data_IF_298538378999
#
_entry.id   IF_298538378999
#
_cell.length_a   1.000
_cell.length_b   1.000
_cell.length_c   1.000
_cell.angle_alpha   90.00
_cell.angle_beta   90.00
_cell.angle_gamma   90.00
#
_symmetry.space_group_name_H-M   'P 1'
#
loop_
_entity.id
_entity.type
_entity.pdbx_description
1 polymer ?
#
# COMPACT_ATOMS: atom_id res chain seq x y z
N UNK A 1 -32.28 -5.76 23.95
CA UNK A 1 -30.86 -5.51 23.68
C UNK A 1 -30.40 -6.82 24.21
N UNK A 2 -29.04 -7.03 23.16
CA UNK A 2 -28.49 -8.15 23.50
C UNK A 2 -28.52 -8.22 24.49
N UNK A 3 -27.84 -9.53 25.01
CA UNK A 3 -27.34 -10.06 26.38
C UNK A 3 -26.32 -9.70 26.32
N UNK A 4 -25.38 -9.22 27.51
CA UNK A 4 -24.12 -8.66 28.24
C UNK A 4 -23.27 -9.74 27.56
N UNK A 5 -23.38 -10.99 28.19
CA UNK A 5 -23.00 -12.21 28.08
C UNK A 5 -23.34 -12.90 25.88
N UNK A 6 -23.92 -12.57 24.98
CA UNK A 6 -23.30 -12.54 23.46
C UNK A 6 -22.65 -11.42 23.12
N UNK A 7 -22.64 -10.69 23.80
CA UNK A 7 -21.54 -9.43 23.56
C UNK A 7 -20.24 -9.61 24.19
N UNK A 8 -20.18 -10.44 25.33
CA UNK A 8 -19.17 -11.01 25.62
C UNK A 8 -18.77 -12.31 25.00
N UNK A 9 -19.65 -13.13 24.16
CA UNK A 9 -19.21 -14.04 23.55
C UNK A 9 -18.74 -13.79 21.71
N UNK A 10 -19.25 -12.54 21.41
CA UNK A 10 -19.08 -12.15 20.26
C UNK A 10 -17.50 -11.74 20.42
N UNK A 11 -17.22 -10.81 21.19
CA UNK A 11 -15.89 -10.26 21.51
C UNK A 11 -14.63 -10.96 21.83
N UNK A 12 -14.98 -11.90 22.54
CA UNK A 12 -13.93 -12.65 22.54
C UNK A 12 -14.05 -13.99 22.31
N UNK A 13 -14.79 -13.99 21.07
CA UNK A 13 -14.95 -15.44 19.82
C UNK A 13 -13.41 -15.44 19.45
N UNK A 14 -12.49 -15.69 19.62
CA UNK A 14 -10.85 -15.63 18.68
C UNK A 14 -10.77 -16.20 17.41
N UNK A 15 -12.49 -16.83 17.04
CA UNK A 15 -12.61 -17.57 15.60
C UNK A 15 -12.53 -17.07 14.73
N UNK A 16 -12.02 -15.91 13.92
CA UNK A 16 -11.43 -15.47 12.85
C UNK A 16 -10.37 -14.79 13.29
N UNK A 17 -9.29 -14.99 13.44
CA UNK A 17 -7.78 -15.15 12.97
C UNK A 17 -7.73 -15.90 11.77
N UNK A 18 -7.94 -14.92 10.60
CA UNK A 18 -7.55 -15.93 9.23
C UNK A 18 -5.95 -15.55 9.06
N UNK A 19 -5.32 -16.63 8.39
CA UNK A 19 -3.90 -16.70 7.94
C UNK A 19 -3.59 -15.13 7.23
N UNK A 20 -4.15 -14.31 6.94
CA UNK A 20 -3.82 -12.98 6.33
C UNK A 20 -4.58 -11.76 7.25
N UNK A 21 -4.39 -11.72 8.25
CA UNK A 21 -5.29 -10.71 9.25
C UNK A 21 -6.69 -11.51 9.37
N UNK A 22 -7.94 -10.94 9.09
CA UNK A 22 -9.34 -12.20 8.73
C UNK A 22 -9.44 -12.44 8.16
N UNK A 23 -8.48 -12.53 7.00
CA UNK A 23 -8.15 -13.42 5.65
C UNK A 23 -8.17 -15.20 6.22
N UNK A 24 -8.67 -15.70 5.96
CA UNK A 24 -8.21 -17.05 5.55
C UNK A 24 -8.03 -17.35 4.07
N UNK A 25 -6.16 -17.40 4.11
CA UNK A 25 -5.61 -17.58 2.73
C UNK A 25 -6.29 -19.45 2.34
N UNK A 26 -6.55 -19.55 1.13
CA UNK A 26 -6.21 -20.85 0.58
C UNK A 26 -5.28 -21.48 0.23
N UNK A 27 -3.63 -22.40 0.46
CA UNK A 27 -3.45 -23.50 -0.01
C UNK A 27 -3.16 -23.34 -1.55
N UNK A 28 -2.18 -23.17 -1.93
CA UNK A 28 -1.90 -23.17 -3.52
C UNK A 28 -2.18 -24.37 -4.18
N UNK A 29 -2.59 -25.75 -3.35
CA UNK A 29 -2.78 -26.64 -3.74
C UNK A 29 -4.06 -27.36 -3.99
N UNK A 30 -4.67 -26.11 -3.50
CA UNK A 30 -6.38 -26.09 -2.85
C UNK A 30 -7.02 -25.16 -3.98
N UNK A 31 -6.04 -23.97 -4.19
CA UNK A 31 -6.85 -23.19 -5.06
C UNK A 31 -7.71 -23.43 -6.43
N UNK A 32 -8.83 -23.14 -6.38
CA UNK A 32 -9.66 -23.17 -7.84
C UNK A 32 -9.13 -22.95 -8.45
N UNK A 33 -9.23 -23.46 -10.13
CA UNK A 33 -8.20 -23.31 -11.41
C UNK A 33 -8.26 -21.22 -11.73
N UNK A 34 -9.45 -20.78 -11.63
CA UNK A 34 -9.48 -19.33 -12.09
C UNK A 34 -8.50 -18.86 -10.93
N UNK A 35 -8.88 -19.20 -9.43
CA UNK A 35 -7.80 -18.35 -8.31
C UNK A 35 -6.52 -18.53 -8.83
N UNK A 36 -6.07 -19.90 -8.95
CA UNK A 36 -4.82 -20.30 -9.31
C UNK A 36 -4.08 -19.98 -10.58
N UNK A 37 -4.75 -19.57 -11.92
CA UNK A 37 -4.14 -18.71 -12.72
C UNK A 37 -4.20 -17.62 -12.27
N UNK A 38 -5.05 -16.78 -11.77
CA UNK A 38 -4.24 -15.09 -11.26
C UNK A 38 -3.13 -15.34 -10.32
N UNK A 39 -3.22 -16.62 -9.27
CA UNK A 39 -2.36 -16.69 -8.33
C UNK A 39 -0.96 -16.52 -9.39
N UNK A 40 -0.90 -17.57 -10.23
CA UNK A 40 0.42 -17.74 -10.76
C UNK A 40 0.37 -16.55 -12.02
N UNK A 41 -0.05 -15.67 -12.69
CA UNK A 41 -0.06 -14.64 -13.56
C UNK A 41 0.85 -13.41 -12.46
N UNK A 42 -0.14 -13.63 -11.46
CA UNK A 42 1.15 -12.74 -10.34
C UNK A 42 2.03 -12.65 -10.08
N UNK A 43 2.64 -13.88 -9.77
CA UNK A 43 3.64 -14.35 -9.71
C UNK A 43 4.68 -14.26 -10.81
N UNK A 44 4.42 -14.38 -12.41
CA UNK A 44 4.86 -14.37 -13.67
C UNK A 44 5.29 -12.80 -13.30
N UNK A 45 4.07 -11.81 -13.05
CA UNK A 45 4.10 -10.54 -13.47
C UNK A 45 5.17 -9.99 -12.42
N UNK A 46 4.97 -10.25 -10.85
CA UNK A 46 5.91 -9.41 -9.88
C UNK A 46 6.89 -10.68 -9.43
N UNK A 47 7.17 -11.45 -9.56
CA UNK A 47 7.94 -12.36 -8.75
C UNK A 47 7.21 -12.98 -7.47
N UNK A 48 6.44 -12.67 -6.80
CA UNK A 48 5.59 -12.81 -5.99
C UNK A 48 4.19 -12.25 -5.60
N UNK A 49 3.48 -12.82 -4.81
CA UNK A 49 1.83 -12.12 -4.61
C UNK A 49 2.28 -11.52 -3.32
N UNK A 50 1.99 -10.06 -3.24
CA UNK A 50 2.22 -9.39 -2.27
C UNK A 50 0.84 -9.43 -0.94
N UNK A 51 1.01 -8.94 -0.22
CA UNK A 51 -0.07 -8.66 1.11
C UNK A 51 -1.46 -8.63 0.71
N UNK A 52 -1.94 -7.97 0.28
CA UNK A 52 -2.92 -7.71 -0.63
C UNK A 52 -3.78 -8.31 -1.52
N UNK A 53 -2.43 -8.63 -2.19
CA UNK A 53 -2.84 -9.55 -3.61
C UNK A 53 -3.21 -10.94 -2.96
N UNK A 54 -3.15 -11.55 -1.96
CA UNK A 54 -3.51 -12.85 -1.31
C UNK A 54 -5.04 -12.32 -1.20
N UNK A 55 -5.69 -11.24 -0.46
CA UNK A 55 -6.75 -11.55 -0.41
C UNK A 55 -7.99 -10.33 -1.71
N UNK A 56 -6.95 -9.97 -2.56
CA UNK A 56 -7.95 -9.72 -4.26
C UNK A 56 -7.50 -11.34 -5.04
N UNK A 57 -7.14 -12.13 -4.85
CA UNK A 57 -7.36 -13.96 -4.83
C UNK A 57 -8.36 -14.48 -5.15
N UNK A 58 -9.04 -13.86 -4.06
CA UNK A 58 -10.69 -14.22 -3.83
C UNK A 58 -11.65 -13.79 -4.93
N UNK A 59 -11.59 -13.13 -5.70
CA UNK A 59 -11.67 -12.50 -7.30
C UNK A 59 -10.68 -12.30 -8.12
N UNK A 60 -10.45 -13.64 -8.69
CA UNK A 60 -9.39 -13.48 -9.72
C UNK A 60 -9.71 -12.60 -10.67
N UNK A 61 -10.82 -12.23 -11.24
CA UNK A 61 -10.87 -11.06 -12.10
C UNK A 61 -10.48 -9.39 -11.83
N UNK A 62 -10.48 -9.73 -10.70
CA UNK A 62 -10.26 -8.40 -9.75
C UNK A 62 -8.24 -8.43 -9.92
N UNK A 63 -8.24 -9.47 -9.04
CA UNK A 63 -6.54 -9.72 -9.30
C UNK A 63 -5.53 -9.61 -10.38
N UNK A 64 -5.96 -9.78 -11.58
CA UNK A 64 -5.79 -9.88 -12.92
C UNK A 64 -6.26 -8.85 -13.60
N UNK A 65 -6.91 -7.98 -13.00
CA UNK A 65 -6.69 -6.63 -13.66
C UNK A 65 -6.30 -5.42 -12.85
N UNK A 66 -5.94 -5.57 -11.91
CA UNK A 66 -4.88 -5.01 -10.74
C UNK A 66 -3.52 -4.72 -10.22
N UNK A 67 -3.42 -6.09 -10.88
CA UNK A 67 -2.05 -6.66 -10.27
C UNK A 67 -1.02 -5.94 -11.31
N UNK A 68 -1.27 -5.71 -12.82
CA UNK A 68 -0.38 -4.70 -13.23
C UNK A 68 -0.20 -3.47 -13.18
N UNK A 69 -0.64 -2.61 -12.07
CA UNK A 69 -0.69 -1.66 -11.15
C UNK A 69 0.83 -1.43 -10.42
N UNK A 70 0.58 -2.74 -9.74
CA UNK A 70 2.21 -2.58 -9.09
C UNK A 70 3.16 -3.06 -9.38
N UNK A 71 3.14 -3.56 -10.83
CA UNK A 71 3.99 -4.15 -11.85
C UNK A 71 4.66 -2.80 -12.38
N UNK A 72 3.56 -2.15 -12.88
CA UNK A 72 4.30 -0.49 -13.30
C UNK A 72 4.84 0.08 -11.99
N UNK A 73 4.62 0.55 -11.04
CA UNK A 73 5.31 0.87 -10.09
C UNK A 73 6.95 0.25 -9.65
N UNK A 74 7.35 -0.85 -9.85
CA UNK A 74 8.54 -1.51 -10.06
C UNK A 74 9.22 -1.46 -11.10
N UNK A 75 8.94 -1.14 -12.14
CA UNK A 75 9.71 -1.21 -13.43
C UNK A 75 9.43 -0.38 -14.81
N UNK A 76 8.50 0.66 -14.40
CA UNK A 76 8.15 1.48 -15.71
C UNK A 76 7.67 3.13 -15.13
N UNK A 77 7.60 3.15 -13.67
CA UNK A 77 7.17 4.46 -13.66
C UNK A 77 8.29 5.29 -13.67
N UNK A 78 7.89 6.60 -13.91
CA UNK A 78 9.27 8.10 -13.94
C UNK A 78 9.38 8.21 -12.48
N UNK A 79 8.80 7.54 -11.29
CA UNK A 79 9.22 8.48 -10.41
C UNK A 79 10.84 7.01 -9.88
N UNK A 80 11.64 7.10 -9.20
CA UNK A 80 12.72 6.55 -8.60
C UNK A 80 11.95 6.18 -7.57
N UNK A 81 12.79 4.54 -7.03
CA UNK A 81 12.59 3.76 -5.26
C UNK A 81 12.02 4.73 -4.44
N UNK A 82 12.81 5.84 -4.40
CA UNK A 82 13.19 6.85 -3.11
C UNK A 82 11.66 7.40 -3.29
N UNK A 83 11.39 8.05 -4.74
CA UNK A 83 10.19 8.95 -4.46
C UNK A 83 9.02 7.86 -4.15
N UNK A 84 8.80 7.00 -5.07
CA UNK A 84 7.49 5.96 -4.58
C UNK A 84 7.22 5.42 -3.29
N UNK A 85 8.32 5.30 -2.40
CA UNK A 85 8.30 5.09 -1.25
C UNK A 85 8.07 6.42 -0.11
N UNK A 86 8.52 7.75 -0.43
CA UNK A 86 7.86 8.89 0.48
C UNK A 86 6.37 8.87 0.00
N UNK A 87 5.91 8.99 -0.71
CA UNK A 87 4.60 8.84 -1.36
C UNK A 87 3.31 7.74 -0.47
N UNK A 88 4.27 6.64 -0.84
CA UNK A 88 3.53 5.27 0.02
C UNK A 88 3.48 5.80 1.55
N UNK A 89 4.74 5.91 1.93
CA UNK A 89 4.71 6.33 3.49
C UNK A 89 3.48 7.50 3.78
N UNK A 90 3.72 8.20 2.98
CA UNK A 90 2.46 9.43 3.58
C UNK A 90 1.65 8.98 3.44
N UNK A 91 0.59 8.20 1.83
CA UNK A 91 -0.65 7.37 2.17
C UNK A 91 -1.06 6.61 3.31
N UNK A 92 -0.34 5.52 3.49
CA UNK A 92 -0.17 4.47 4.48
C UNK A 92 -0.77 4.89 5.95
N UNK A 93 0.65 5.65 5.87
CA UNK A 93 0.32 6.48 7.52
C UNK A 93 -1.24 7.56 7.55
N UNK A 94 -1.10 8.12 6.50
CA UNK A 94 -2.39 8.88 6.20
C UNK A 94 -3.86 7.95 6.79
N UNK A 95 -3.68 6.66 6.19
CA UNK A 95 -5.14 5.54 6.85
C UNK A 95 -4.89 5.07 7.67
N UNK A 96 -3.56 4.62 7.87
CA UNK A 96 -3.21 4.08 9.35
C UNK A 96 -3.19 2.39 9.19
N UNK A 97 -2.95 1.76 7.97
CA UNK A 97 -3.05 0.99 7.18
C UNK A 97 -1.51 0.09 7.88
N UNK A 98 -1.59 -0.78 9.06
CA UNK A 98 -0.46 -1.08 10.06
C UNK A 98 0.18 -1.69 9.26
N UNK A 99 0.11 -2.77 7.94
CA UNK A 99 0.79 -3.57 7.86
C UNK A 99 1.95 -3.16 6.51
N UNK A 100 0.87 -2.12 5.82
CA UNK A 100 1.44 -1.19 4.70
C UNK A 100 2.20 -0.52 4.93
N UNK A 101 2.15 0.34 6.16
CA UNK A 101 3.12 1.29 7.13
C UNK A 101 4.91 0.51 7.40
N UNK A 102 4.34 -0.28 8.01
CA UNK A 102 5.31 -1.43 8.26
C UNK A 102 5.95 -1.97 7.26
N UNK A 103 5.62 -2.44 6.50
CA UNK A 103 6.42 -3.03 4.78
C UNK A 103 7.37 -2.07 4.08
N UNK A 104 6.67 -0.84 4.17
CA UNK A 104 7.51 0.06 3.50
C UNK A 104 7.84 0.81 4.16
N UNK A 105 7.65 1.21 5.54
CA UNK A 105 9.40 1.57 6.20
C UNK A 105 10.50 0.82 5.87
N UNK A 106 10.31 -0.40 5.98
CA UNK A 106 11.57 -0.94 5.87
C UNK A 106 12.14 -0.61 4.15
N UNK A 107 10.92 -0.95 2.93
CA UNK A 107 11.36 -0.81 1.66
C UNK A 107 12.20 0.37 1.75
N UNK A 108 11.56 1.91 2.41
CA UNK A 108 11.80 2.86 2.30
C UNK A 108 13.56 3.05 2.55
N UNK A 109 13.65 2.62 3.81
CA UNK A 109 15.36 2.30 4.45
C UNK A 109 15.89 1.89 3.56
N UNK A 110 15.45 0.74 3.03
CA UNK A 110 16.51 -0.50 2.50
C UNK A 110 16.79 0.07 0.73
N UNK A 111 15.76 -0.48 0.15
CA UNK A 111 15.67 0.21 -0.64
C UNK A 111 15.97 1.85 -1.45
N UNK A 112 14.91 2.38 -0.79
CA UNK A 112 14.94 3.70 -1.51
C UNK A 112 16.09 4.55 -0.26
N UNK A 113 16.53 4.00 0.38
CA UNK A 113 17.82 4.53 0.77
C UNK A 113 17.55 5.89 1.59
N UNK A 114 15.84 6.05 2.18
CA UNK A 114 15.58 7.05 3.01
C UNK A 114 16.22 7.38 4.40
N UNK A 115 16.14 8.27 4.62
CA UNK A 115 17.26 8.74 5.80
C UNK A 115 15.72 8.23 7.27
N UNK A 116 16.23 7.24 8.00
CA UNK A 116 15.31 5.98 8.74
C UNK A 116 13.80 6.91 9.59
N UNK A 117 14.40 8.78 10.34
CA UNK A 117 14.18 9.11 11.36
C UNK A 117 12.51 10.27 9.83
N UNK A 118 13.22 10.51 8.84
CA UNK A 118 12.05 10.96 7.60
C UNK A 118 11.14 10.12 7.27
N UNK A 119 11.72 8.59 7.36
CA UNK A 119 10.08 7.58 7.02
C UNK A 119 9.79 7.69 7.78
N UNK A 120 9.69 7.19 9.55
CA UNK A 120 9.16 7.70 10.49
C UNK A 120 8.21 9.27 10.29
N UNK A 121 9.02 10.43 9.81
CA UNK A 121 7.58 11.42 10.33
C UNK A 121 6.45 11.18 8.99
N UNK A 122 7.05 10.81 7.99
CA UNK A 122 6.52 10.27 6.90
C UNK A 122 4.62 9.17 7.38
N UNK A 123 5.40 8.45 8.31
CA UNK A 123 4.22 7.49 8.25
C UNK A 123 3.41 7.90 9.58
N UNK A 124 4.45 8.73 10.46
CA UNK A 124 3.43 9.37 11.62
C UNK A 124 2.67 10.58 11.09
N UNK A 125 2.91 11.45 9.92
CA UNK A 125 2.09 12.35 9.14
C UNK A 125 2.95 13.70 10.41
N UNK A 126 4.17 13.85 10.41
CA UNK A 126 5.49 14.69 11.03
C UNK A 126 5.40 15.47 9.88
N UNK A 127 6.00 16.77 10.24
CA UNK A 127 6.90 17.67 9.17
C UNK A 127 8.12 17.00 8.82
N UNK A 128 8.59 16.96 7.58
CA UNK A 128 9.78 15.97 7.38
C UNK A 128 10.22 17.10 5.83
N UNK A 129 11.33 16.76 5.40
CA UNK A 129 11.75 17.73 4.25
C UNK A 129 13.18 16.88 3.81
N UNK A 130 13.37 17.12 2.48
CA UNK A 130 14.23 16.18 1.55
C UNK A 130 14.89 17.44 1.01
N UNK A 131 16.67 17.42 0.25
CA UNK A 131 17.49 17.72 0.17
C UNK A 131 17.81 17.61 -1.48
N UNK A 132 16.67 16.45 -1.69
CA UNK A 132 16.28 16.71 -3.24
C UNK A 132 15.48 17.18 -3.84
N UNK A 133 15.40 17.57 -4.91
CA UNK A 133 14.21 18.77 -5.03
C UNK A 133 12.78 18.12 -5.37
N UNK A 134 13.04 16.79 -6.22
CA UNK A 134 12.40 16.40 -6.53
C UNK A 134 10.96 15.45 -5.59
N UNK A 135 11.89 14.65 -4.49
CA UNK A 135 11.91 14.16 -3.37
C UNK A 135 10.72 14.57 -2.79
N UNK A 136 11.50 16.11 -2.47
CA UNK A 136 10.55 17.16 -1.71
C UNK A 136 9.31 17.48 -2.54
N UNK A 137 9.43 17.61 -3.71
CA UNK A 137 7.92 18.41 -4.26
C UNK A 137 7.25 16.52 -3.99
N UNK A 138 7.82 15.58 -4.51
CA UNK A 138 6.69 14.38 -4.53
C UNK A 138 6.52 13.98 -2.67
N UNK A 139 7.04 14.65 -1.71
CA UNK A 139 6.61 14.83 -0.62
C UNK A 139 5.40 15.63 -0.49
N UNK A 140 5.72 17.01 -0.93
CA UNK A 140 4.56 18.23 -0.67
C UNK A 140 3.24 17.55 -1.54
N UNK A 141 3.44 17.29 -2.64
CA UNK A 141 2.12 16.80 -3.80
C UNK A 141 1.53 15.46 -2.71
N UNK A 142 2.09 15.12 -2.45
CA UNK A 142 1.61 13.38 -1.68
C UNK A 142 0.97 13.98 -0.34
N UNK A 143 1.65 14.77 0.65
CA UNK A 143 1.14 15.30 1.93
C UNK A 143 0.13 16.54 1.24
N UNK A 144 -0.48 17.10 0.52
CA UNK A 144 -1.22 17.98 0.04
C UNK A 144 -2.46 17.03 -0.22
N UNK A 145 -2.56 16.08 -1.20
CA UNK A 145 -3.56 14.97 -1.80
C UNK A 145 -3.81 14.50 -0.52
N UNK A 146 -3.02 14.00 0.55
CA UNK A 146 -3.30 12.82 1.67
C UNK A 146 -4.56 13.65 2.79
N UNK A 147 -4.02 14.68 2.28
CA UNK A 147 -4.29 16.18 3.47
C UNK A 147 -6.02 16.54 2.40
N UNK A 148 -6.04 16.02 1.82
CA UNK A 148 -7.40 16.14 0.77
C UNK A 148 -7.55 17.43 0.60
N UNK A 149 -6.72 18.06 -0.31
CA UNK A 149 -6.40 19.76 -0.45
C UNK A 149 -6.32 19.30 -1.94
N UNK A 150 -7.06 20.44 -2.32
CA UNK A 150 -6.43 20.73 -3.67
C UNK A 150 -4.75 21.08 -4.01
N UNK A 151 -4.11 21.00 -4.98
CA UNK A 151 -2.79 21.44 -5.22
C UNK A 151 -2.73 22.86 -5.72
N UNK A 152 -2.26 23.39 -4.52
CA UNK A 152 -1.83 25.10 -4.92
C UNK A 152 -0.78 25.33 -6.34
N UNK A 153 -1.52 26.30 -7.01
CA UNK A 153 -0.74 26.61 -8.26
C UNK A 153 0.86 26.48 -8.19
N UNK A 154 0.75 27.51 -7.20
CA UNK A 154 2.92 27.32 -7.07
C UNK A 154 3.06 26.18 -7.08
N UNK A 155 2.54 24.94 -5.89
CA UNK A 155 3.36 23.79 -5.85
C UNK A 155 2.91 22.63 -7.22
N UNK A 156 1.46 22.67 -7.85
CA UNK A 156 1.48 22.11 -9.40
C UNK A 156 2.72 22.55 -9.99
N UNK A 157 3.00 24.10 -10.13
CA UNK A 157 4.44 24.53 -11.11
C UNK A 157 5.50 24.04 -11.19
N UNK A 158 6.01 23.58 -9.79
CA UNK A 158 6.83 23.49 -9.48
C UNK A 158 7.22 21.75 -9.25
N UNK A 159 6.06 21.04 -8.99
CA UNK A 159 6.01 19.86 -9.56
C UNK A 159 5.62 19.15 -11.22
N UNK A 160 5.20 20.18 -11.91
CA UNK A 160 5.37 20.27 -13.37
C UNK A 160 6.69 20.25 -14.05
N UNK A 161 7.72 21.54 -13.02
CA UNK A 161 8.95 21.68 -13.85
C UNK A 161 10.08 20.71 -13.65
N UNK A 162 9.66 19.81 -12.30
CA UNK A 162 10.34 19.06 -11.20
C UNK A 162 10.09 17.16 -12.28
N UNK A 163 9.09 17.20 -12.39
CA UNK A 163 8.80 15.83 -12.80
C UNK A 163 7.81 15.82 -13.73
N UNK A 164 7.40 17.06 -14.27
CA UNK A 164 6.42 16.40 -15.93
C UNK A 164 5.28 16.19 -15.49
N UNK A 165 4.05 16.07 -16.64
CA UNK A 165 2.70 15.57 -16.25
C UNK A 165 2.59 14.12 -16.11
N UNK A 166 3.46 13.32 -16.79
CA UNK A 166 3.73 12.33 -16.77
C UNK A 166 4.63 11.79 -15.28
N UNK A 167 5.20 12.37 -14.28
CA UNK A 167 5.54 11.87 -12.97
C UNK A 167 4.61 12.40 -11.87
N UNK A 168 3.45 14.15 -12.01
CA UNK A 168 2.06 14.18 -11.53
C UNK A 168 1.52 13.06 -11.60
N UNK A 169 1.05 12.49 -13.08
CA UNK A 169 0.18 11.36 -13.05
C UNK A 169 0.79 10.07 -12.22
N UNK A 170 2.13 10.01 -12.06
CA UNK A 170 2.35 8.74 -11.45
C UNK A 170 2.37 8.56 -9.89
N UNK A 171 2.21 9.86 -8.87
CA UNK A 171 2.14 10.13 -7.73
C UNK A 171 0.83 10.11 -7.60
N UNK A 172 -0.11 10.52 -8.38
CA UNK A 172 -1.93 11.04 -8.11
C UNK A 172 -2.21 9.54 -8.21
N UNK A 173 -1.88 8.26 -9.47
CA UNK A 173 -2.49 7.14 -9.26
C UNK A 173 -1.53 6.23 -8.38
N UNK A 174 -0.54 6.52 -7.90
CA UNK A 174 0.46 5.78 -6.66
C UNK A 174 -0.49 5.90 -5.27
N UNK A 175 -1.18 6.72 -5.58
CA UNK A 175 -1.70 7.25 -4.01
C UNK A 175 -3.06 6.67 -3.56
N UNK A 176 -3.74 7.00 -5.41
CA UNK A 176 -5.26 6.02 -5.23
C UNK A 176 -4.79 4.71 -4.96
N UNK A 177 -3.61 4.12 -5.64
CA UNK A 177 -3.75 2.48 -5.41
C UNK A 177 -3.42 2.12 -4.23
N UNK A 178 -2.53 3.02 -3.48
CA UNK A 178 -2.25 2.72 -2.01
C UNK A 178 -3.41 2.97 -1.14
N UNK A 179 -4.56 3.94 -1.31
CA UNK A 179 -5.20 4.14 -0.97
C UNK A 179 -6.26 2.81 -0.88
N UNK A 180 -6.12 1.84 -2.12
CA UNK A 180 -6.97 0.69 -2.21
C UNK A 180 -6.36 -0.25 -1.73
N UNK A 181 -4.89 -0.31 -1.47
CA UNK A 181 -4.22 -1.33 -0.69
C UNK A 181 -4.78 -1.18 0.57
N UNK A 182 -4.24 0.16 1.09
CA UNK A 182 -4.65 0.90 3.17
C UNK A 182 -6.41 0.21 2.78
N UNK A 183 -7.04 0.60 2.70
CA UNK A 183 -8.64 -0.20 2.44
C UNK A 183 -8.47 -1.64 2.93
N UNK A 184 -8.20 -2.07 2.05
CA UNK A 184 -8.41 -3.36 1.70
C UNK A 184 -7.57 -4.35 3.01
N UNK A 185 -6.32 -3.77 3.27
CA UNK A 185 -5.82 -4.12 4.73
C UNK A 185 -6.96 -4.12 5.80
N UNK A 186 -7.02 -2.65 5.86
CA UNK A 186 -7.58 -2.34 6.97
C UNK A 186 -9.31 -2.75 7.04
N UNK A 187 -9.58 -3.52 6.15
CA UNK A 187 -11.18 -4.46 6.02
C UNK A 187 -11.00 -5.77 6.91
N UNK A 188 -9.52 -6.40 6.23
CA UNK A 188 -9.39 -7.41 6.70
C UNK A 188 -8.35 -7.64 8.41
N UNK A 189 -7.99 -6.45 8.59
CA UNK A 189 -7.35 -6.22 9.75
C UNK A 189 -6.04 -6.66 10.42
N UNK A 190 -5.42 -6.37 9.19
CA UNK A 190 -4.03 -7.24 8.50
C UNK A 190 -3.08 -6.57 10.25
N UNK A 191 -2.67 -7.00 10.78
CA UNK A 191 -1.59 -6.76 11.52
C UNK A 191 -0.28 -6.64 10.80
N UNK A 192 0.59 -5.20 11.42
CA UNK A 192 1.95 -4.91 10.70
C UNK A 192 3.16 -6.59 11.10
N UNK A 193 2.54 -7.33 11.87
CA UNK A 193 3.55 -8.70 11.68
C UNK A 193 3.33 -9.92 10.86
N UNK A 194 1.92 -9.07 9.78
CA UNK A 194 1.37 -10.63 9.27
C UNK A 194 2.18 -11.14 8.44
N UNK A 195 2.36 -12.46 8.43
CA UNK A 195 3.22 -13.35 7.30
C UNK A 195 2.30 -13.60 6.19
N UNK A 196 1.27 -14.09 6.77
CA UNK A 196 0.30 -15.19 5.67
C UNK A 196 0.78 -16.73 5.46
N UNK A 197 0.17 -17.76 4.65
CA UNK A 197 0.73 -18.26 4.52
C UNK A 197 2.06 -18.61 3.08
N UNK A 198 2.91 -19.21 3.79
CA UNK A 198 4.26 -19.07 2.71
C UNK A 198 4.02 -19.92 1.68
N UNK A 199 4.01 -19.19 -0.01
CA UNK A 199 3.32 -19.62 -0.87
C UNK A 199 4.53 -19.60 -1.93
#
# INVERSE_FOLDING_TARGET
MPDINELKALLEDPGDFGTFGRFVETPVEHMPAAMREAFDFTVRLRGLVPGPHKIWAANPALLTTIAPVGAYYQSASTLSKAEIEIATCVICGQWGAAYGSFEHEKIAVILGKLDPAKVEALIAGLPTGFSDPRQQVVYELSSTLAAKRVVPLGLFRRAQKLLGDAGIADVTVLMGWFTAVSLTLMAYDVPSNATGLDQ
#
